data_IF_213536533490
#
_entry.id   IF_213536533490
#
_cell.length_a   1.000
_cell.length_b   1.000
_cell.length_c   1.000
_cell.angle_alpha   90.00
_cell.angle_beta   90.00
_cell.angle_gamma   90.00
#
_symmetry.space_group_name_H-M   'P 1'
#
loop_
_entity.id
_entity.type
_entity.pdbx_description
1 polymer ?
#
# COMPACT_ATOMS: atom_id res chain seq x y z
N UNK A 1 -20.57 6.32 -54.96
CA UNK A 1 -20.91 7.39 -53.77
C UNK A 1 -21.32 6.85 -52.80
N UNK A 2 -20.20 6.51 -51.50
CA UNK A 2 -20.66 5.49 -50.50
C UNK A 2 -20.09 6.45 -49.22
N UNK A 3 -20.42 7.81 -48.86
CA UNK A 3 -20.01 8.28 -47.37
C UNK A 3 -20.25 7.21 -46.15
N UNK A 4 -19.20 6.86 -45.52
CA UNK A 4 -19.39 6.34 -44.17
C UNK A 4 -18.84 7.47 -43.15
N UNK A 5 -19.79 8.18 -42.46
CA UNK A 5 -19.40 9.23 -41.96
C UNK A 5 -18.91 8.47 -40.31
N UNK A 6 -17.80 8.75 -40.36
CA UNK A 6 -17.45 8.36 -39.00
C UNK A 6 -17.97 9.31 -37.46
N UNK A 7 -18.62 8.77 -36.87
CA UNK A 7 -19.22 9.33 -35.94
C UNK A 7 -17.90 9.21 -34.84
N UNK A 8 -17.43 10.93 -34.32
CA UNK A 8 -16.09 11.35 -33.16
C UNK A 8 -16.90 11.33 -31.84
N UNK A 9 -17.18 10.61 -30.96
CA UNK A 9 -17.16 10.39 -29.71
C UNK A 9 -15.79 11.21 -29.02
N UNK A 10 -16.77 12.55 -29.14
CA UNK A 10 -15.79 13.67 -28.42
C UNK A 10 -16.82 14.07 -26.81
N UNK A 11 -16.34 13.85 -25.68
CA UNK A 11 -16.98 14.80 -24.97
C UNK A 11 -17.76 14.59 -23.39
N UNK A 12 -16.94 14.04 -22.89
CA UNK A 12 -17.61 13.06 -21.41
C UNK A 12 -16.21 13.57 -20.08
N UNK A 13 -15.42 13.80 -20.60
CA UNK A 13 -14.25 14.05 -18.83
C UNK A 13 -13.80 15.45 -19.11
N UNK A 14 -14.71 16.13 -18.18
CA UNK A 14 -14.24 17.51 -17.14
C UNK A 14 -13.51 17.50 -16.34
N UNK A 15 -12.12 17.60 -16.16
CA UNK A 15 -11.44 17.76 -15.04
C UNK A 15 -11.09 19.27 -14.66
N UNK A 16 -11.92 19.53 -13.39
CA UNK A 16 -11.63 20.47 -12.91
C UNK A 16 -10.41 20.55 -11.69
N UNK A 17 -9.44 21.49 -12.40
CA UNK A 17 -8.25 22.09 -11.32
C UNK A 17 -8.95 23.11 -9.92
N UNK A 18 -8.04 22.79 -9.20
CA UNK A 18 -8.06 24.16 -7.99
C UNK A 18 -6.73 23.92 -7.58
N UNK A 19 -6.33 24.96 -7.35
CA UNK A 19 -5.32 25.38 -6.25
C UNK A 19 -4.93 25.74 -5.25
N UNK A 20 -4.03 25.42 -4.03
CA UNK A 20 -3.89 26.20 -2.87
C UNK A 20 -2.74 25.55 -2.31
N UNK A 21 -1.67 26.22 -1.41
CA UNK A 21 -0.33 26.49 -0.61
C UNK A 21 -1.25 26.96 0.57
N UNK A 22 -1.23 26.35 1.97
CA UNK A 22 -0.72 27.48 2.73
C UNK A 22 -0.34 26.54 4.11
N UNK A 23 0.71 26.39 4.73
CA UNK A 23 1.00 26.28 6.49
C UNK A 23 0.17 27.30 7.06
N UNK A 24 0.14 26.12 8.33
CA UNK A 24 0.55 27.05 9.70
C UNK A 24 1.27 26.56 10.85
N UNK A 25 2.00 27.08 11.57
CA UNK A 25 2.49 26.56 13.07
C UNK A 25 1.58 27.69 13.95
N UNK A 26 1.36 26.84 14.82
CA UNK A 26 1.01 27.81 16.52
C UNK A 26 1.33 26.74 17.12
N UNK A 27 2.07 27.46 18.02
CA UNK A 27 2.59 27.47 19.58
C UNK A 27 2.17 27.62 20.68
N UNK A 28 1.88 27.02 21.67
CA UNK A 28 1.21 27.55 23.49
C UNK A 28 1.96 26.56 24.16
N UNK A 29 2.49 27.17 25.53
CA UNK A 29 3.09 26.54 26.38
C UNK A 29 2.47 25.60 27.24
N UNK A 30 3.70 25.72 28.52
CA UNK A 30 3.73 24.09 29.51
C UNK A 30 2.42 24.43 30.69
N UNK A 31 2.41 23.96 32.08
CA UNK A 31 2.99 23.13 32.64
C UNK A 31 2.54 21.91 33.13
N UNK A 32 3.47 20.57 33.61
CA UNK A 32 2.95 20.02 34.75
C UNK A 32 4.09 18.67 35.64
N UNK A 33 4.66 18.95 36.81
CA UNK A 33 5.74 18.22 37.42
C UNK A 33 5.28 17.11 37.87
N UNK A 34 6.07 15.74 37.72
CA UNK A 34 5.56 14.57 38.53
C UNK A 34 6.87 13.90 38.68
N UNK A 35 8.19 14.63 40.45
CA UNK A 35 7.74 13.68 41.11
C UNK A 35 8.20 12.48 40.92
N UNK A 36 9.68 12.34 41.14
CA UNK A 36 10.72 11.31 41.45
C UNK A 36 9.93 10.16 41.96
N UNK A 37 9.92 8.68 41.42
CA UNK A 37 10.66 7.99 42.62
C UNK A 37 11.83 6.88 41.74
N UNK A 38 12.65 6.52 42.22
CA UNK A 38 14.09 6.00 42.32
C UNK A 38 13.15 4.48 42.98
N UNK A 39 13.00 3.79 41.90
CA UNK A 39 13.02 2.29 42.12
C UNK A 39 13.88 1.72 41.30
N UNK A 40 15.36 1.01 41.83
CA UNK A 40 16.07 0.23 41.24
C UNK A 40 15.26 -0.85 41.08
N UNK A 41 15.12 -1.10 39.80
CA UNK A 41 14.96 -2.44 38.63
C UNK A 41 16.39 -2.76 38.65
N UNK A 42 16.78 -4.52 38.92
CA UNK A 42 17.78 -5.09 38.67
C UNK A 42 17.53 -5.65 37.22
N UNK A 43 18.07 -5.00 36.16
CA UNK A 43 17.79 -6.40 34.52
C UNK A 43 19.08 -7.01 34.71
N UNK A 44 18.74 -7.99 35.92
CA UNK A 44 19.26 -9.29 35.60
C UNK A 44 18.65 -10.06 34.55
N UNK A 45 20.01 -10.17 33.60
CA UNK A 45 20.05 -11.22 32.80
C UNK A 45 18.85 -12.13 32.31
N UNK A 46 18.11 -11.08 30.78
CA UNK A 46 17.27 -12.18 29.94
C UNK A 46 17.64 -11.24 28.76
N UNK A 47 18.29 -11.29 28.19
CA UNK A 47 18.94 -10.87 26.58
C UNK A 47 18.50 -12.01 25.27
N UNK A 48 18.16 -12.71 26.12
CA UNK A 48 17.68 -14.36 25.06
C UNK A 48 16.91 -14.70 24.65
N UNK A 49 15.92 -13.76 23.78
CA UNK A 49 14.92 -14.57 22.86
C UNK A 49 14.88 -12.92 21.51
N UNK A 50 15.38 -13.47 21.20
CA UNK A 50 15.31 -12.70 19.58
C UNK A 50 14.87 -14.18 19.02
N UNK A 51 13.38 -14.68 19.16
CA UNK A 51 13.30 -16.29 18.49
C UNK A 51 13.21 -15.74 16.94
N UNK A 52 13.82 -16.52 15.87
CA UNK A 52 13.67 -16.34 14.60
C UNK A 52 12.28 -15.77 13.88
N UNK A 53 11.47 -16.58 14.21
CA UNK A 53 9.96 -16.97 14.09
C UNK A 53 9.01 -15.74 14.50
N UNK A 54 9.23 -15.07 15.36
CA UNK A 54 8.72 -13.37 15.40
C UNK A 54 9.55 -12.54 14.63
N UNK A 55 10.44 -12.81 14.32
CA UNK A 55 11.19 -11.22 12.88
C UNK A 55 9.91 -11.71 11.62
N UNK A 56 10.64 -13.04 11.05
CA UNK A 56 9.81 -13.52 10.16
C UNK A 56 8.31 -13.05 9.85
N UNK A 57 7.39 -13.27 11.05
CA UNK A 57 6.43 -13.29 11.09
C UNK A 57 6.46 -11.33 10.80
N UNK A 58 6.48 -11.15 11.38
CA UNK A 58 6.68 -8.89 11.05
C UNK A 58 7.07 -9.08 9.69
N UNK A 59 7.95 -9.40 8.78
CA UNK A 59 8.47 -9.33 7.79
C UNK A 59 7.36 -9.56 6.82
N UNK A 60 6.58 -10.62 7.09
CA UNK A 60 5.64 -11.26 6.11
C UNK A 60 4.45 -10.46 6.36
N UNK A 61 4.25 -9.29 7.30
CA UNK A 61 2.81 -8.69 7.44
C UNK A 61 3.08 -7.38 6.34
N UNK A 62 4.78 -6.97 6.71
CA UNK A 62 5.28 -5.42 6.08
C UNK A 62 5.01 -6.04 4.54
N UNK A 63 5.79 -7.24 3.70
CA UNK A 63 5.26 -7.27 2.48
C UNK A 63 3.51 -7.17 2.54
N UNK A 64 2.95 -7.96 3.19
CA UNK A 64 1.76 -8.35 2.35
C UNK A 64 0.82 -7.26 2.50
N UNK A 65 1.13 -5.86 3.73
CA UNK A 65 0.78 -4.45 3.60
C UNK A 65 1.26 -3.82 2.39
N UNK A 66 2.32 -3.87 2.10
CA UNK A 66 2.95 -3.41 0.14
C UNK A 66 1.69 -4.19 -0.85
N UNK A 67 1.42 -4.94 -0.71
CA UNK A 67 0.59 -5.90 -1.55
C UNK A 67 -1.45 -5.56 -1.47
N UNK A 68 -1.66 -5.31 -0.07
CA UNK A 68 -2.77 -4.98 0.36
C UNK A 68 -3.12 -3.48 -0.34
N UNK A 69 -2.04 -2.33 -0.41
CA UNK A 69 -2.10 -1.09 -0.31
C UNK A 69 -2.36 -1.09 -2.11
N UNK A 70 -1.67 -2.08 -2.59
CA UNK A 70 -1.39 -1.84 -4.32
C UNK A 70 -2.95 -2.68 -4.62
N UNK A 71 -3.30 -3.68 -4.10
CA UNK A 71 -5.00 -4.48 -4.13
C UNK A 71 -6.05 -3.21 -4.24
N UNK A 72 -6.16 -2.03 -3.19
CA UNK A 72 -6.52 -0.88 -3.19
C UNK A 72 -6.73 0.11 -4.41
N UNK A 73 -5.05 0.53 -4.77
CA UNK A 73 -5.25 1.66 -5.93
C UNK A 73 -6.19 1.02 -7.22
N UNK A 74 -7.24 1.90 -7.43
CA UNK A 74 -7.99 1.48 -8.41
C UNK A 74 -7.10 1.94 -9.83
N UNK A 75 -5.79 2.81 -10.12
CA UNK A 75 -5.33 2.95 -11.12
C UNK A 75 -4.41 2.08 -11.70
N UNK A 76 -4.20 0.99 -11.58
CA UNK A 76 -4.19 -0.24 -11.69
C UNK A 76 -5.23 -1.47 -12.09
N UNK A 77 -6.29 -0.66 -12.55
CA UNK A 77 -7.03 -1.79 -12.61
C UNK A 77 -8.29 -2.37 -11.89
N UNK A 78 -8.98 -3.10 -12.51
CA UNK A 78 -10.00 -3.88 -11.02
C UNK A 78 -8.91 -5.22 -10.56
N UNK A 79 -9.26 -5.74 -9.33
CA UNK A 79 -8.53 -6.77 -8.66
C UNK A 79 -9.19 -8.03 -8.82
N UNK A 80 -10.98 -7.98 -9.11
CA UNK A 80 -11.61 -9.15 -9.21
C UNK A 80 -11.85 -9.79 -10.16
N UNK A 81 -11.45 -11.17 -9.25
CA UNK A 81 -11.01 -12.48 -10.33
C UNK A 81 -9.41 -13.32 -11.26
N UNK A 82 -8.62 -12.27 -10.56
CA UNK A 82 -7.23 -12.27 -10.78
C UNK A 82 -6.25 -12.51 -10.10
N UNK A 83 -5.36 -13.00 -10.33
CA UNK A 83 -3.90 -13.39 -8.72
C UNK A 83 -3.15 -11.54 -8.60
N UNK A 84 -2.72 -11.38 -8.02
CA UNK A 84 -1.76 -10.30 -7.88
C UNK A 84 -0.72 -9.91 -9.14
N UNK A 85 -0.52 -11.11 -9.74
CA UNK A 85 0.79 -10.70 -10.47
C UNK A 85 0.24 -10.44 -11.73
N UNK A 86 -0.96 -11.25 -12.16
CA UNK A 86 -1.72 -11.27 -13.35
C UNK A 86 -2.64 -9.53 -13.64
N UNK A 87 -2.75 -8.60 -11.91
CA UNK A 87 -2.92 -7.63 -12.34
C UNK A 87 -1.92 -6.62 -12.58
N UNK A 88 -0.66 -7.40 -12.07
CA UNK A 88 0.85 -6.27 -12.13
C UNK A 88 1.13 -6.11 -13.22
N UNK A 89 1.10 -7.15 -14.04
CA UNK A 89 1.30 -7.78 -15.40
C UNK A 89 0.18 -6.76 -16.60
N UNK A 90 -1.16 -6.43 -16.15
CA UNK A 90 -2.04 -5.85 -16.67
C UNK A 90 -1.70 -4.77 -16.81
N UNK A 91 -1.49 -4.43 -15.52
CA UNK A 91 -1.10 -2.79 -15.28
C UNK A 91 0.39 -2.31 -16.33
N UNK A 92 1.13 -2.94 -16.10
CA UNK A 92 2.28 -2.74 -16.67
C UNK A 92 2.36 -3.20 -18.46
N UNK A 93 1.08 -3.86 -18.79
CA UNK A 93 1.12 -3.90 -20.68
C UNK A 93 0.67 -2.82 -21.18
N UNK A 94 -0.30 -2.19 -19.59
CA UNK A 94 -1.17 -0.76 -20.22
C UNK A 94 -0.49 0.06 -20.08
N UNK A 95 0.50 0.54 -19.68
CA UNK A 95 1.92 1.88 -19.32
C UNK A 95 1.26 2.33 -18.08
N UNK A 96 1.10 2.00 -17.43
CA UNK A 96 0.48 2.10 -15.74
C UNK A 96 1.63 2.13 -15.08
N UNK A 97 2.85 1.71 -15.20
CA UNK A 97 4.09 2.00 -14.20
C UNK A 97 3.46 1.49 -13.11
N UNK A 98 3.34 -0.17 -12.76
CA UNK A 98 2.73 -0.24 -11.21
C UNK A 98 4.03 -0.58 -10.50
N UNK A 99 4.25 -0.48 -8.99
CA UNK A 99 5.56 -0.17 -8.41
C UNK A 99 6.13 -1.87 -8.62
N UNK A 100 8.32 -1.63 -8.81
CA UNK A 100 8.77 -3.02 -9.37
C UNK A 100 8.29 -3.81 -7.93
N UNK A 101 8.48 -3.41 -7.09
CA UNK A 101 8.58 -3.92 -5.79
C UNK A 101 7.52 -5.10 -5.46
N UNK A 102 5.92 -4.43 -5.70
CA UNK A 102 4.78 -5.58 -5.51
C UNK A 102 5.35 -6.84 -6.80
N UNK A 103 6.17 -6.61 -8.16
CA UNK A 103 6.43 -7.62 -8.76
C UNK A 103 7.59 -8.10 -7.75
N UNK A 104 8.45 -8.12 -7.24
CA UNK A 104 9.94 -8.67 -6.47
C UNK A 104 9.03 -9.59 -5.59
N UNK A 105 8.22 -8.96 -4.87
CA UNK A 105 7.32 -9.44 -3.67
C UNK A 105 6.54 -10.99 -4.40
N UNK A 106 6.15 -10.73 -4.98
CA UNK A 106 4.98 -11.80 -5.45
C UNK A 106 6.04 -13.34 -6.60
N UNK A 107 7.66 -12.71 -6.71
CA UNK A 107 8.33 -13.80 -6.67
C UNK A 107 9.18 -13.99 -6.33
N UNK A 108 9.40 -13.60 -4.98
CA UNK A 108 10.72 -14.28 -3.79
C UNK A 108 10.09 -14.41 -2.75
N UNK A 109 8.72 -14.24 -2.63
CA UNK A 109 8.39 -14.70 -0.77
C UNK A 109 7.29 -15.17 -0.97
N UNK A 110 7.91 -16.54 -0.91
CA UNK A 110 6.40 -17.72 -1.08
C UNK A 110 5.57 -17.83 0.00
N UNK A 111 5.43 -16.42 0.96
CA UNK A 111 4.89 -16.62 1.94
C UNK A 111 3.86 -15.51 2.17
N UNK A 112 3.43 -14.29 0.67
CA UNK A 112 2.32 -13.92 0.59
C UNK A 112 1.59 -14.68 0.10
N UNK A 113 0.20 -13.94 0.25
CA UNK A 113 -1.16 -14.15 -0.75
C UNK A 113 -0.55 -13.58 -2.28
N UNK A 114 -1.03 -14.56 -2.72
CA UNK A 114 -1.00 -14.62 -4.48
C UNK A 114 -2.78 -13.97 -4.99
N UNK A 115 -3.18 -14.20 -4.15
CA UNK A 115 -4.82 -13.58 -4.65
C UNK A 115 -4.87 -12.07 -3.95
N UNK A 116 -5.88 -11.02 -4.89
CA UNK A 116 -6.26 -10.44 -4.76
C UNK A 116 -7.24 -10.37 -3.48
N UNK A 117 -7.23 -9.06 -2.68
CA UNK A 117 -8.05 -8.78 -1.40
C UNK A 117 -9.43 -9.04 -1.54
N UNK A 118 -9.93 -8.52 -2.94
CA UNK A 118 -11.55 -9.19 -3.30
C UNK A 118 -11.56 -10.12 -4.42
N UNK A 119 -11.02 -11.08 -3.86
CA UNK A 119 -11.34 -12.49 -4.67
C UNK A 119 -12.09 -13.07 -3.64
N UNK A 120 -12.93 -13.35 -2.60
CA UNK A 120 -13.70 -13.59 -2.39
C UNK A 120 -14.91 -13.20 -2.89
N UNK A 121 -15.47 -14.57 -3.26
CA UNK A 121 -17.04 -15.34 -3.24
C UNK A 121 -17.96 -14.36 -4.34
N UNK A 122 -18.15 -14.45 -5.58
CA UNK A 122 -19.81 -14.80 -6.08
C UNK A 122 -19.87 -16.46 -6.22
#
# INVERSE_FOLDING_TARGET
>A
MSSSKNASIKGIYREKKKSGISKKKTSTKSPSASIGSDLAQPPAALLSASSPDLQEEYDKEEEEEVLRQFDMNMAYGPCVGMSRLARWERASRLGLNPPQQVHHLLHNSPNVSPHCLWEASI
#
